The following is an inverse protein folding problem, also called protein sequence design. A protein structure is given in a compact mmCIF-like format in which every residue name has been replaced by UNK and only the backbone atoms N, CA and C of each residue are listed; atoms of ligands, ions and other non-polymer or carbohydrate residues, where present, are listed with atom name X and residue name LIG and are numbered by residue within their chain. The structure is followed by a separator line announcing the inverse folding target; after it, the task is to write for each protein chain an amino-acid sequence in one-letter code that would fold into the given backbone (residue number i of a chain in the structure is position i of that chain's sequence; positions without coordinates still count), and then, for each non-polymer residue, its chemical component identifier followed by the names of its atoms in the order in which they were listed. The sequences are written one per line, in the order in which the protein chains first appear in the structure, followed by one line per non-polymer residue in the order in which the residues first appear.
data_IF_045381111578
#
_entry.id   IF_045381111578
#
_cell.length_a   1.000
_cell.length_b   1.000
_cell.length_c   1.000
_cell.angle_alpha   90.00
_cell.angle_beta   90.00
_cell.angle_gamma   90.00
#
_symmetry.space_group_name_H-M   'P 1'
#
loop_
_entity.id
_entity.type
_entity.pdbx_description
1 polymer ?
#
# COMPACT_ATOMS: atom_id res chain seq x y z
N UNK A 1 0.83 -0.15 -8.11
CA UNK A 1 1.27 -1.35 -8.52
C UNK A 1 0.24 -2.52 -8.76
N UNK A 2 0.30 -2.93 -10.07
CA UNK A 2 -0.78 -4.28 -10.20
C UNK A 2 -0.61 -5.45 -9.39
N UNK A 3 -1.88 -5.60 -9.07
CA UNK A 3 -2.29 -6.90 -8.23
C UNK A 3 -2.44 -8.15 -8.83
N UNK A 4 -1.69 -9.23 -8.33
CA UNK A 4 -2.26 -10.78 -9.26
C UNK A 4 -3.36 -10.85 -8.50
N UNK A 5 -4.02 -12.22 -9.47
CA UNK A 5 -5.12 -12.54 -9.59
C UNK A 5 -5.70 -13.18 -8.29
N UNK A 6 -4.83 -14.00 -7.24
CA UNK A 6 -5.22 -14.47 -6.24
C UNK A 6 -5.03 -13.30 -5.33
N UNK A 7 -4.57 -11.74 -5.46
CA UNK A 7 -4.56 -10.92 -4.79
C UNK A 7 -5.76 -10.18 -4.88
N UNK A 8 -6.62 -9.83 -6.31
CA UNK A 8 -7.41 -9.00 -6.64
C UNK A 8 -8.66 -10.19 -6.19
N UNK A 9 -9.19 -11.79 -6.45
CA UNK A 9 -9.88 -12.30 -5.29
C UNK A 9 -10.07 -12.91 -4.22
N UNK A 10 -8.77 -12.07 -4.06
CA UNK A 10 -9.15 -11.85 -2.23
C UNK A 10 -9.69 -10.31 -1.84
N UNK A 11 -9.31 -9.56 -2.58
CA UNK A 11 -9.78 -8.36 -2.02
C UNK A 11 -11.40 -8.58 -2.64
N UNK A 12 -11.86 -8.72 -3.65
CA UNK A 12 -13.22 -9.16 -3.94
C UNK A 12 -14.48 -9.84 -2.97
N UNK A 13 -13.58 -10.80 -3.06
CA UNK A 13 -14.12 -11.73 -1.70
C UNK A 13 -14.23 -11.32 -0.63
N UNK A 14 -13.86 -9.94 -0.52
CA UNK A 14 -13.89 -9.45 1.59
C UNK A 14 -15.10 -8.61 1.70
N UNK A 15 -15.68 -8.65 2.37
CA UNK A 15 -17.14 -8.47 3.02
C UNK A 15 -17.02 -7.48 3.69
N UNK A 16 -15.65 -7.39 4.26
CA UNK A 16 -15.38 -5.77 5.91
C UNK A 16 -15.61 -4.35 4.76
N UNK A 17 -16.35 -3.99 5.19
CA UNK A 17 -16.70 -2.16 5.39
C UNK A 17 -15.04 -1.23 5.96
N UNK A 18 -14.28 -1.23 5.09
CA UNK A 18 -12.90 -0.48 5.64
C UNK A 18 -12.93 0.97 5.34
N UNK A 19 -14.05 1.78 4.05
CA UNK A 19 -14.12 2.73 3.88
C UNK A 19 -13.83 4.32 4.81
N UNK A 20 -14.44 3.64 6.02
CA UNK A 20 -13.90 4.89 7.12
C UNK A 20 -12.56 4.98 7.54
N UNK A 21 -11.77 3.71 7.28
CA UNK A 21 -10.19 3.99 7.73
C UNK A 21 -9.15 4.74 7.24
N UNK A 22 -8.21 5.67 7.45
CA UNK A 22 -7.06 5.98 6.46
C UNK A 22 -5.77 5.38 7.33
N UNK A 23 -5.04 5.07 6.36
CA UNK A 23 -3.93 4.68 6.76
C UNK A 23 -2.59 5.56 6.23
N UNK A 24 -1.47 5.50 7.04
CA UNK A 24 -0.20 6.30 6.61
C UNK A 24 1.31 5.43 6.75
N UNK A 25 1.52 5.05 5.43
CA UNK A 25 2.83 4.64 5.86
C UNK A 25 3.94 5.38 5.68
N UNK A 26 4.97 4.93 6.51
CA UNK A 26 6.52 5.59 7.42
C UNK A 26 7.56 4.96 6.77
N UNK A 27 8.01 5.13 5.33
CA UNK A 27 9.19 4.76 4.33
C UNK A 27 10.62 5.21 5.62
N UNK A 28 10.82 4.58 6.31
CA UNK A 28 12.42 4.86 7.50
C UNK A 28 13.46 4.20 6.29
N UNK A 29 13.38 4.24 5.54
CA UNK A 29 14.37 4.16 4.49
C UNK A 29 15.46 4.90 4.58
N UNK A 30 16.96 4.44 5.08
CA UNK A 30 17.88 5.21 4.94
C UNK A 30 18.49 5.80 3.72
N UNK A 31 18.07 5.53 2.52
CA UNK A 31 18.37 5.96 1.08
C UNK A 31 17.36 7.23 0.86
N UNK A 32 18.49 8.20 0.40
CA UNK A 32 17.30 9.64 -0.01
C UNK A 32 16.63 9.44 -1.02
N UNK A 33 15.60 10.13 -1.14
CA UNK A 33 14.68 10.01 -2.26
C UNK A 33 15.43 11.16 -3.27
N UNK A 34 15.23 10.38 -4.49
CA UNK A 34 14.48 9.72 -5.32
C UNK A 34 15.20 7.96 -5.57
N UNK A 35 16.25 7.87 -4.56
CA UNK A 35 16.72 6.51 -4.57
C UNK A 35 16.12 4.90 -4.23
N UNK A 36 16.28 3.96 -5.23
CA UNK A 36 15.39 2.91 -5.23
C UNK A 36 15.04 2.22 -3.73
N UNK A 37 14.10 2.09 -3.28
CA UNK A 37 13.88 1.56 -1.72
C UNK A 37 13.06 0.43 -1.84
N UNK A 38 14.13 -0.86 -1.53
CA UNK A 38 13.23 -1.97 -1.47
C UNK A 38 11.79 -2.30 -0.63
N UNK A 39 12.02 -1.35 0.41
CA UNK A 39 11.03 -1.22 1.56
C UNK A 39 9.42 -0.81 0.73
N UNK A 40 9.64 0.62 -0.17
CA UNK A 40 9.07 1.13 -0.79
C UNK A 40 8.43 0.00 -1.79
N UNK A 41 8.76 -0.60 -2.75
CA UNK A 41 8.51 -1.89 -3.44
C UNK A 41 7.15 -2.93 -2.43
N UNK A 42 7.49 -3.37 -1.24
CA UNK A 42 6.81 -3.98 -0.66
C UNK A 42 5.74 -3.26 -0.02
N UNK A 43 5.71 -1.56 0.18
CA UNK A 43 4.86 -0.75 0.52
C UNK A 43 4.07 -0.54 -0.43
N UNK A 44 4.35 -0.53 -1.61
CA UNK A 44 3.36 -0.28 -2.67
C UNK A 44 2.39 -1.47 -3.69
N UNK A 45 2.49 -2.72 -2.66
CA UNK A 45 1.66 -3.92 -2.83
C UNK A 45 0.72 -3.75 -1.80
N UNK A 46 1.29 -3.51 -0.64
CA UNK A 46 0.13 -2.98 0.54
C UNK A 46 -1.09 -2.20 0.02
N UNK A 47 -0.54 -0.71 -0.67
CA UNK A 47 -0.99 0.29 -0.88
C UNK A 47 -2.13 0.08 -1.83
N UNK A 48 -1.54 -0.89 -2.42
CA UNK A 48 -2.37 -1.04 -3.85
C UNK A 48 -3.87 -2.13 -3.07
N UNK A 49 -3.50 -2.74 -2.63
CA UNK A 49 -4.63 -4.06 -1.47
C UNK A 49 -5.38 -3.00 -0.79
N UNK A 50 -4.97 -1.95 0.11
CA UNK A 50 -5.64 -0.89 0.82
C UNK A 50 -6.58 -0.09 -0.35
N UNK A 51 -5.93 0.37 -1.47
CA UNK A 51 -6.68 1.39 -2.72
C UNK A 51 -8.50 0.21 -2.66
N UNK A 52 -7.86 -1.28 -3.14
CA UNK A 52 -8.71 -1.65 -3.48
C UNK A 52 -9.87 -1.82 -3.00
N UNK A 53 -9.42 -1.73 -1.46
CA UNK A 53 -10.37 -1.80 0.06
C UNK A 53 -11.11 -0.58 0.33
N UNK A 54 -10.60 0.46 -0.66
CA UNK A 54 -11.59 1.48 -0.06
C UNK A 54 -10.54 2.93 0.46
N UNK A 55 -9.74 2.08 1.34
CA UNK A 55 -8.91 2.73 2.30
C UNK A 55 -7.40 3.74 1.30
N UNK A 56 -7.87 5.00 1.43
CA UNK A 56 -6.84 6.11 0.73
C UNK A 56 -5.36 6.00 1.50
N UNK A 57 -4.24 5.34 1.15
CA UNK A 57 -3.22 5.36 1.72
C UNK A 57 -2.43 6.23 1.17
N UNK A 58 -1.76 6.76 2.47
CA UNK A 58 -0.97 8.32 2.01
C UNK A 58 0.73 7.79 2.66
N UNK A 59 2.05 8.28 2.33
CA UNK A 59 3.26 7.97 2.44
C UNK A 59 3.99 8.70 2.62
N UNK A 60 4.79 8.73 3.69
CA UNK A 60 6.22 9.66 4.33
C UNK A 60 7.19 8.71 3.99
N UNK A 61 7.98 9.41 3.32
CA UNK A 61 9.92 8.75 3.31
C UNK A 61 10.41 9.74 3.98
N UNK A 62 11.39 9.22 5.06
CA UNK A 62 11.82 10.27 6.01
C UNK A 62 13.21 10.92 5.41
N UNK A 63 13.86 10.23 4.69
CA UNK A 63 14.82 11.00 3.81
C UNK A 63 15.06 10.73 2.23
#
# INVERSE_FOLDING_TARGET
MELNEKQLKLCEENTEDFSNLKALFINCTLKKSPQTSNTRGLMDVAKAIMEKNMILPREIQLL
#
